data_IF_825678973472
#
_entry.id   IF_825678973472
#
_cell.length_a   1.000
_cell.length_b   1.000
_cell.length_c   1.000
_cell.angle_alpha   90.00
_cell.angle_beta   90.00
_cell.angle_gamma   90.00
#
_symmetry.space_group_name_H-M   'P 1'
#
loop_
_entity.id
_entity.type
_entity.pdbx_description
1 polymer ?
#
# COMPACT_ATOMS: atom_id res chain seq x y z
N UNK A 1 -11.47 3.32 9.28
CA UNK A 1 -10.30 3.72 7.88
C UNK A 1 -10.62 5.13 7.47
N UNK A 2 -11.85 5.60 7.51
CA UNK A 2 -12.46 6.98 7.20
C UNK A 2 -11.30 8.38 7.87
N UNK A 3 -11.08 7.83 8.91
CA UNK A 3 -9.86 8.86 9.68
C UNK A 3 -8.85 9.15 9.23
N UNK A 4 -8.15 8.49 8.06
CA UNK A 4 -6.93 7.85 7.59
C UNK A 4 -6.95 8.59 6.19
N UNK A 5 -8.15 8.80 5.39
CA UNK A 5 -8.24 9.46 4.24
C UNK A 5 -8.08 10.60 4.10
N UNK A 6 -8.85 11.23 5.05
CA UNK A 6 -9.10 13.03 4.41
C UNK A 6 -8.45 14.15 5.46
N UNK A 7 -7.07 13.19 6.36
CA UNK A 7 -6.45 13.61 7.09
C UNK A 7 -5.21 13.60 7.23
N UNK A 8 -4.15 13.13 6.47
CA UNK A 8 -2.74 13.01 5.94
C UNK A 8 -2.29 13.81 5.27
N UNK A 9 -3.07 14.64 4.30
CA UNK A 9 -2.22 15.72 3.52
C UNK A 9 -2.32 16.79 4.65
N UNK A 10 -1.00 16.10 5.60
CA UNK A 10 -0.82 17.50 6.19
C UNK A 10 0.50 18.05 5.61
N UNK A 11 0.68 19.46 5.96
CA UNK A 11 1.89 20.01 5.64
C UNK A 11 3.44 19.56 5.39
N UNK A 12 3.52 18.05 6.35
CA UNK A 12 4.77 17.35 6.07
C UNK A 12 4.83 16.11 6.03
N UNK A 13 3.80 15.39 5.49
CA UNK A 13 3.72 13.78 5.82
C UNK A 13 2.87 13.58 3.88
N UNK A 14 3.29 12.53 3.29
CA UNK A 14 2.51 12.15 2.32
C UNK A 14 2.25 10.65 2.97
N UNK A 15 1.37 9.95 2.42
CA UNK A 15 0.87 8.82 2.82
C UNK A 15 0.37 7.81 1.21
N UNK A 16 0.90 6.59 1.04
CA UNK A 16 0.89 5.61 0.07
C UNK A 16 0.54 4.64 0.65
N UNK A 17 -0.48 4.22 0.08
CA UNK A 17 -0.94 2.74 0.02
C UNK A 17 0.10 1.88 -1.30
N UNK A 18 0.09 0.33 -0.43
CA UNK A 18 1.27 -0.26 -0.80
C UNK A 18 0.46 -1.80 -1.51
N UNK A 19 0.56 -2.44 -2.80
CA UNK A 19 -0.09 -3.64 -2.60
C UNK A 19 0.41 -4.30 -3.74
N UNK A 20 0.82 -5.26 -3.91
CA UNK A 20 1.10 -6.52 -5.07
C UNK A 20 0.34 -6.25 -6.22
N UNK A 21 -1.09 -5.76 -6.06
CA UNK A 21 -2.00 -5.74 -7.19
C UNK A 21 -0.75 -5.16 -8.53
N UNK A 22 -1.61 -4.63 -9.72
CA UNK A 22 -1.26 -4.41 -10.63
C UNK A 22 -1.28 -2.97 -10.91
N UNK A 23 -0.36 -1.67 -11.24
CA UNK A 23 -0.77 -0.97 -11.16
C UNK A 23 -2.28 0.17 -12.05
N UNK A 24 -2.24 -0.95 -13.17
CA UNK A 24 -4.05 -0.63 -13.53
C UNK A 24 -5.13 -0.80 -13.10
N UNK A 25 -4.62 -1.98 -11.83
CA UNK A 25 -6.01 -2.57 -10.98
C UNK A 25 -5.95 -1.53 -9.85
N UNK A 26 -5.08 -1.07 -9.60
CA UNK A 26 -4.86 0.19 -8.24
C UNK A 26 -5.46 1.47 -8.47
N UNK A 27 -5.28 1.78 -10.02
CA UNK A 27 -5.74 2.63 -10.65
C UNK A 27 -7.44 2.69 -10.63
N UNK A 28 -7.77 1.77 -10.87
CA UNK A 28 -9.27 1.83 -10.75
C UNK A 28 -9.73 1.74 -9.51
N UNK A 29 -8.91 0.66 -8.43
CA UNK A 29 -9.58 0.91 -7.22
C UNK A 29 -9.66 2.33 -6.70
N UNK A 30 -8.13 2.92 -6.74
CA UNK A 30 -8.26 4.75 -6.54
C UNK A 30 -9.61 5.26 -7.02
N UNK A 31 -9.95 5.37 -8.18
CA UNK A 31 -11.00 5.49 -9.12
C UNK A 31 -12.17 5.50 -8.63
N UNK A 32 -12.42 4.42 -8.66
CA UNK A 32 -13.78 3.70 -8.23
C UNK A 32 -13.95 4.18 -6.33
N UNK A 33 -13.10 4.15 -5.39
CA UNK A 33 -13.47 5.25 -4.04
C UNK A 33 -12.67 6.16 -3.45
N UNK A 34 -12.50 7.33 -4.70
CA UNK A 34 -12.30 8.41 -4.94
C UNK A 34 -11.16 8.48 -3.74
N UNK A 35 -9.76 7.56 -3.48
CA UNK A 35 -8.87 7.66 -2.65
C UNK A 35 -7.96 8.98 -3.02
N UNK A 36 -7.81 10.08 -1.78
CA UNK A 36 -7.02 11.36 -2.03
C UNK A 36 -5.45 10.70 -2.15
N UNK A 37 -5.34 9.97 -1.39
CA UNK A 37 -3.82 9.38 -2.07
C UNK A 37 -3.32 8.59 -2.57
N UNK A 38 -1.83 8.21 -3.34
CA UNK A 38 -1.60 7.38 -4.47
C UNK A 38 -1.62 5.96 -3.40
N UNK A 39 -1.90 5.34 -4.92
CA UNK A 39 -1.04 3.71 -5.12
C UNK A 39 -0.09 3.41 -5.54
N UNK A 40 0.76 2.74 -4.78
CA UNK A 40 1.96 2.44 -5.46
C UNK A 40 1.67 0.52 -5.83
N UNK A 41 2.32 0.24 -6.94
CA UNK A 41 2.05 -1.37 -7.55
C UNK A 41 3.49 -2.08 -6.79
N UNK A 42 3.58 -3.19 -6.17
CA UNK A 42 4.42 -3.72 -6.17
C UNK A 42 4.49 -5.32 -5.95
N UNK A 43 4.28 -5.60 -7.90
CA UNK A 43 3.96 -6.49 -8.39
C UNK A 43 5.22 -7.75 -8.53
N UNK A 44 6.14 -7.41 -8.08
CA UNK A 44 7.43 -8.29 -8.51
C UNK A 44 8.42 -8.03 -6.79
N UNK A 45 6.95 -7.72 -5.82
CA UNK A 45 7.28 -8.04 -4.48
C UNK A 45 8.77 -7.66 -3.71
N UNK A 46 9.37 -6.45 -4.86
CA UNK A 46 10.12 -5.95 -3.97
C UNK A 46 10.04 -5.26 -2.89
N UNK A 47 8.82 -4.14 -2.08
CA UNK A 47 8.44 -3.74 -1.36
C UNK A 47 8.10 -4.44 -0.10
N UNK A 48 6.97 -5.68 -0.35
CA UNK A 48 7.28 -6.46 0.84
C UNK A 48 7.93 -7.43 1.57
N UNK A 49 8.94 -7.35 0.29
CA UNK A 49 9.98 -8.44 0.99
C UNK A 49 10.99 -7.51 1.86
N UNK A 50 11.32 -6.40 0.85
CA UNK A 50 11.99 -5.32 2.05
C UNK A 50 11.83 -4.97 3.56
N UNK A 51 10.61 -4.79 3.66
CA UNK A 51 9.98 -4.68 4.83
C UNK A 51 9.59 -6.06 5.78
N UNK A 52 9.73 -7.42 4.92
CA UNK A 52 9.12 -8.25 6.17
C UNK A 52 7.75 -8.53 5.73
N UNK A 53 6.87 -8.29 5.15
CA UNK A 53 5.77 -7.93 5.49
C UNK A 53 5.03 -9.02 4.24
N UNK A 54 5.29 -10.29 4.21
CA UNK A 54 4.80 -11.41 3.35
C UNK A 54 3.74 -12.11 4.29
N UNK A 55 2.96 -12.34 3.71
CA UNK A 55 1.66 -13.12 3.93
C UNK A 55 1.27 -14.69 2.96
N UNK A 56 1.26 -15.44 3.32
CA UNK A 56 1.33 -16.93 2.71
C UNK A 56 -0.18 -16.77 2.67
N UNK A 57 -1.13 -16.75 1.01
CA UNK A 57 -2.03 -16.66 0.65
C UNK A 57 -2.25 -18.35 0.34
N UNK A 58 -1.81 -19.22 -0.14
CA UNK A 58 -1.87 -20.38 -1.25
C UNK A 58 -3.24 -20.92 -0.76
N UNK A 59 -4.04 -20.93 0.48
CA UNK A 59 -5.20 -21.92 1.02
C UNK A 59 -5.80 -20.90 -0.01
N UNK A 60 -6.06 -19.99 -0.82
CA UNK A 60 -6.79 -19.40 -1.43
C UNK A 60 -6.40 -18.70 -2.97
N UNK A 61 -5.65 -20.06 -3.15
CA UNK A 61 -4.91 -19.95 -4.98
C UNK A 61 -4.23 -18.53 -4.98
N UNK A 62 -4.05 -17.59 -4.14
CA UNK A 62 -2.73 -16.89 -4.26
C UNK A 62 -1.38 -17.19 -3.55
N UNK A 63 -0.71 -16.91 -4.14
CA UNK A 63 1.14 -17.31 -3.86
C UNK A 63 1.11 -16.63 -2.87
N UNK A 64 0.58 -15.33 -2.62
CA UNK A 64 2.15 -14.25 -2.36
C UNK A 64 1.23 -12.95 -2.31
N UNK A 65 0.68 -12.55 -0.96
CA UNK A 65 0.12 -11.42 -0.74
C UNK A 65 1.04 -10.48 0.09
N UNK A 66 0.57 -8.98 0.42
CA UNK A 66 1.57 -8.20 1.63
C UNK A 66 0.19 -8.71 2.41
N UNK A 67 0.63 -9.11 3.62
CA UNK A 67 0.50 -8.58 5.12
C UNK A 67 0.58 -7.19 5.12
N UNK A 68 -0.86 -7.37 6.07
CA UNK A 68 -1.60 -5.58 6.54
C UNK A 68 -0.73 -4.92 7.55
N UNK A 69 0.13 -3.99 7.20
CA UNK A 69 1.28 -3.38 7.84
C UNK A 69 1.43 -1.72 7.59
N UNK A 70 1.59 -0.82 8.87
CA UNK A 70 1.76 0.46 8.42
C UNK A 70 3.12 0.74 8.59
N UNK A 71 3.58 1.31 7.99
CA UNK A 71 5.17 2.18 8.50
C UNK A 71 5.12 3.41 8.58
N UNK A 72 6.01 4.09 9.48
CA UNK A 72 6.31 5.71 10.02
C UNK A 72 7.39 5.91 9.07
N UNK A 73 7.92 6.66 8.12
CA UNK A 73 9.13 6.95 7.58
C UNK A 73 9.15 8.44 7.54
N UNK A 74 10.40 8.44 8.82
CA UNK A 74 10.53 10.13 9.33
C UNK A 74 11.27 10.58 7.72
N UNK A 75 12.19 12.08 7.82
CA UNK A 75 12.48 12.88 6.67
C UNK A 75 14.11 12.40 6.46
N UNK A 76 14.66 11.21 7.36
CA UNK A 76 16.16 11.36 7.54
C UNK A 76 15.74 9.74 6.83
N UNK A 77 14.34 9.08 6.28
CA UNK A 77 14.59 7.55 5.93
C UNK A 77 14.32 6.86 6.93
N UNK A 78 14.26 6.92 8.12
CA UNK A 78 13.92 5.81 9.37
C UNK A 78 12.95 5.46 9.32
#
# INVERSE_FOLDING_TARGET
MEALRDGFDRDDCTLFGVSTDLPHALGAYRAQYDLPFALVGDPDHRAIEAYDVIEDFEHYGVETVAQRAVFVIDADGT
#
